data_IF_357134216541
#
_entry.id   IF_357134216541
#
_cell.length_a   1.000
_cell.length_b   1.000
_cell.length_c   1.000
_cell.angle_alpha   90.00
_cell.angle_beta   90.00
_cell.angle_gamma   90.00
#
_symmetry.space_group_name_H-M   'P 1'
#
loop_
_entity.id
_entity.type
_entity.pdbx_description
1 polymer ?
#
# COMPACT_ATOMS: atom_id res chain seq x y z
N UNK A 1 24.61 -9.12 11.78
CA UNK A 1 23.63 -8.36 12.56
C UNK A 1 22.32 -8.61 11.35
N UNK A 2 21.34 -8.97 11.89
CA UNK A 2 20.08 -9.42 11.07
C UNK A 2 19.44 -7.35 11.01
N UNK A 3 20.19 -6.97 9.76
CA UNK A 3 18.95 -5.90 9.86
C UNK A 3 17.36 -6.32 9.53
N UNK A 4 16.94 -5.45 10.58
CA UNK A 4 15.73 -5.64 10.41
C UNK A 4 14.59 -5.58 9.10
N UNK A 5 14.51 -6.76 8.26
CA UNK A 5 13.76 -6.79 7.26
C UNK A 5 12.40 -6.35 7.50
N UNK A 6 12.07 -4.86 7.00
CA UNK A 6 10.91 -4.03 6.51
C UNK A 6 9.68 -5.33 5.87
N UNK A 7 8.78 -5.59 6.58
CA UNK A 7 7.58 -5.86 5.78
C UNK A 7 7.28 -4.63 4.51
N UNK A 8 6.96 -5.40 3.35
CA UNK A 8 6.66 -4.44 2.08
C UNK A 8 5.59 -3.06 2.56
N UNK A 9 4.82 -3.80 3.79
CA UNK A 9 4.00 -2.25 4.09
C UNK A 9 4.77 -1.43 5.24
N UNK A 10 5.50 -1.79 5.70
CA UNK A 10 6.32 -0.95 6.61
C UNK A 10 7.45 -0.25 5.94
N UNK A 11 7.94 -0.68 4.49
CA UNK A 11 8.84 -0.07 3.91
C UNK A 11 7.79 1.38 3.43
N UNK A 12 6.84 0.76 2.70
CA UNK A 12 6.07 1.30 1.98
C UNK A 12 5.45 3.12 2.92
N UNK A 13 4.76 2.54 4.12
CA UNK A 13 4.91 3.50 5.13
C UNK A 13 6.13 4.24 5.63
N UNK A 14 7.25 4.32 5.63
CA UNK A 14 8.10 4.37 5.79
C UNK A 14 8.42 5.54 4.69
N UNK A 15 8.62 5.24 3.41
CA UNK A 15 8.64 6.24 2.33
C UNK A 15 7.63 7.15 2.30
N UNK A 16 6.31 6.63 2.38
CA UNK A 16 5.59 8.27 2.46
C UNK A 16 5.61 8.91 4.03
N UNK A 17 6.20 8.62 4.77
CA UNK A 17 6.28 9.23 5.53
C UNK A 17 7.77 10.46 5.30
N UNK A 18 8.62 9.71 4.59
CA UNK A 18 9.89 10.69 4.74
C UNK A 18 9.97 10.90 2.96
N UNK A 19 9.07 11.13 2.38
CA UNK A 19 8.95 11.76 0.90
C UNK A 19 7.41 11.60 0.58
N UNK A 20 6.42 11.94 0.91
CA UNK A 20 5.05 12.25 0.66
C UNK A 20 4.71 12.33 -0.33
N UNK A 21 5.67 13.72 -1.14
CA UNK A 21 4.76 14.16 -2.40
C UNK A 21 5.67 13.70 -3.21
N UNK A 22 6.68 12.66 -3.24
CA UNK A 22 7.14 11.92 -4.41
C UNK A 22 6.51 11.09 -5.00
N UNK A 23 6.82 11.20 -6.44
CA UNK A 23 5.84 9.98 -7.19
C UNK A 23 6.24 8.22 -7.06
N UNK A 24 4.96 7.24 -6.92
CA UNK A 24 5.14 6.17 -6.50
C UNK A 24 4.61 5.57 -7.24
N UNK A 25 3.51 6.35 -8.09
CA UNK A 25 3.06 5.06 -9.24
C UNK A 25 2.93 6.04 -10.93
N UNK A 26 2.84 5.26 -11.77
CA UNK A 26 2.41 6.22 -13.22
C UNK A 26 1.71 5.01 -13.55
N UNK A 27 0.43 5.42 -14.20
CA UNK A 27 -0.07 4.50 -14.74
C UNK A 27 -1.68 4.77 -15.65
N UNK A 28 -1.75 4.94 -16.90
CA UNK A 28 -3.02 5.40 -17.78
C UNK A 28 -2.84 6.63 -17.75
N UNK A 29 -2.11 7.59 -17.50
CA UNK A 29 -2.69 8.71 -16.86
C UNK A 29 -2.78 9.77 -15.79
N UNK A 30 -2.78 8.85 -14.52
CA UNK A 30 -2.68 9.11 -13.50
C UNK A 30 -1.16 8.30 -13.06
N UNK A 31 -0.89 9.77 -11.43
CA UNK A 31 0.12 9.18 -10.88
C UNK A 31 -0.12 9.88 -9.43
N UNK A 32 0.61 8.92 -8.63
CA UNK A 32 0.40 8.82 -7.59
C UNK A 32 1.50 9.24 -6.56
N UNK A 33 1.96 10.17 -5.63
CA UNK A 33 2.76 10.05 -4.58
C UNK A 33 2.50 9.00 -3.59
N UNK A 34 3.98 8.74 -2.94
CA UNK A 34 4.08 7.68 -1.88
C UNK A 34 2.68 8.31 -0.95
N UNK A 35 2.15 9.43 -0.18
CA UNK A 35 1.38 9.40 0.37
C UNK A 35 -0.02 9.32 0.01
N UNK A 36 -0.59 9.43 -1.36
CA UNK A 36 -1.62 9.12 -1.97
C UNK A 36 -1.66 7.52 -2.04
N UNK A 37 -0.55 6.94 -2.45
CA UNK A 37 -0.90 5.15 -2.73
C UNK A 37 -0.92 5.19 -0.77
N UNK A 38 0.00 5.32 0.01
CA UNK A 38 -0.78 4.69 1.61
C UNK A 38 -2.09 4.73 1.77
N UNK A 39 -2.54 6.15 1.77
CA UNK A 39 -3.98 6.33 1.61
C UNK A 39 -4.83 5.37 1.20
N UNK A 40 -4.89 5.08 -0.17
CA UNK A 40 -5.59 4.38 -1.00
C UNK A 40 -5.00 3.11 -0.08
N UNK A 41 -3.84 2.50 0.32
CA UNK A 41 -3.63 1.29 0.15
C UNK A 41 -4.13 0.77 1.83
N UNK A 42 -4.29 1.91 2.76
CA UNK A 42 -5.05 1.77 3.97
C UNK A 42 -6.41 1.80 3.95
N UNK A 43 -6.70 2.63 3.18
CA UNK A 43 -8.48 2.77 2.95
C UNK A 43 -9.28 1.40 2.34
N UNK A 44 -8.25 0.66 1.38
CA UNK A 44 -8.06 -0.87 0.89
C UNK A 44 -8.45 -1.55 1.65
N UNK A 45 -7.39 -2.09 2.40
CA UNK A 45 -7.28 -2.47 3.73
C UNK A 45 -8.49 -2.90 5.20
N UNK A 46 -8.48 -1.23 5.34
CA UNK A 46 -9.71 -1.32 6.26
C UNK A 46 -11.25 -1.92 6.08
N UNK A 47 -11.47 -1.90 4.11
CA UNK A 47 -12.13 -2.54 3.93
C UNK A 47 -12.18 -4.26 3.83
N UNK A 48 -11.05 -4.37 3.34
CA UNK A 48 -10.80 -6.32 3.58
C UNK A 48 -10.96 -7.00 4.56
N UNK A 49 -10.43 -6.35 6.50
CA UNK A 49 -10.89 -6.91 7.19
C UNK A 49 -12.71 -6.57 7.53
N UNK A 50 -13.13 -5.80 7.47
CA UNK A 50 -14.69 -5.61 6.65
C UNK A 50 -15.89 -7.05 6.40
N UNK A 51 -14.65 -7.86 5.30
CA UNK A 51 -15.06 -8.57 4.43
C UNK A 51 -14.78 -9.93 4.37
N UNK A 52 -13.56 -10.31 4.92
CA UNK A 52 -13.10 -11.36 5.52
C UNK A 52 -12.40 -11.29 6.54
N UNK A 53 -12.38 -11.89 8.51
CA UNK A 53 -11.47 -11.58 9.69
C UNK A 53 -10.70 -13.09 8.93
N UNK A 54 -10.70 -13.83 8.51
CA UNK A 54 -10.40 -15.37 7.97
C UNK A 54 -8.84 -15.88 7.91
N UNK A 55 -8.11 -14.37 7.20
CA UNK A 55 -7.13 -13.85 6.45
C UNK A 55 -6.64 -15.29 5.53
N UNK A 56 -7.87 -15.84 4.47
CA UNK A 56 -8.36 -16.65 3.34
C UNK A 56 -7.22 -15.39 2.30
N UNK A 57 -6.52 -16.01 1.60
CA UNK A 57 -6.16 -15.54 -0.18
C UNK A 57 -7.43 -14.60 -0.58
N UNK A 58 -7.01 -13.62 -1.16
CA UNK A 58 -7.98 -12.40 -1.40
C UNK A 58 -7.84 -12.51 -2.83
N UNK A 59 -9.06 -12.94 -3.77
CA UNK A 59 -8.87 -12.88 -5.54
C UNK A 59 -8.95 -11.62 -5.69
N UNK A 60 -7.94 -11.22 -6.56
CA UNK A 60 -7.71 -9.90 -7.76
C UNK A 60 -7.95 -10.76 -8.87
N UNK A 61 -9.54 -9.77 -9.59
CA UNK A 61 -9.92 -10.10 -10.57
C UNK A 61 -9.61 -8.21 -10.90
N UNK A 62 -9.00 -8.07 -12.26
CA UNK A 62 -8.44 -6.90 -12.97
C UNK A 62 -9.12 -7.23 -14.42
N UNK A 63 -10.24 -6.80 -14.89
CA UNK A 63 -10.84 -6.82 -16.40
C UNK A 63 -9.96 -5.34 -17.36
#
# INVERSE_FOLDING_TARGET
MFGTMLTPTEALLQVAKEHPFRLAVRSAGSQWSYAALWARVSQIASQIDNLDGSRNPVALYMG
#
